data_IF_528299206712
#
_entry.id   IF_528299206712
#
_cell.length_a   1.000
_cell.length_b   1.000
_cell.length_c   1.000
_cell.angle_alpha   90.00
_cell.angle_beta   90.00
_cell.angle_gamma   90.00
#
_symmetry.space_group_name_H-M   'P 1'
#
loop_
_entity.id
_entity.type
_entity.pdbx_description
1 polymer ?
#
# COMPACT_ATOMS: atom_id res chain seq x y z
N UNK A 1 -38.91 32.42 -2.26
CA UNK A 1 -39.25 32.65 -3.64
C UNK A 1 -38.58 31.57 -4.40
N UNK A 2 -39.19 30.77 -4.85
CA UNK A 2 -39.15 29.72 -5.46
C UNK A 2 -38.93 29.56 -7.00
N UNK A 3 -39.72 31.15 -7.81
CA UNK A 3 -39.22 31.55 -9.05
C UNK A 3 -38.29 31.97 -9.22
N UNK A 4 -37.21 32.22 -8.69
CA UNK A 4 -36.15 32.53 -8.66
C UNK A 4 -34.62 31.67 -8.35
N UNK A 5 -35.04 30.41 -7.81
CA UNK A 5 -34.16 29.42 -7.96
C UNK A 5 -34.26 28.58 -9.20
N UNK A 6 -35.34 29.02 -9.80
CA UNK A 6 -35.73 28.17 -11.28
C UNK A 6 -35.05 28.93 -12.25
N UNK A 7 -34.97 30.04 -12.00
CA UNK A 7 -34.26 30.91 -12.98
C UNK A 7 -32.36 30.37 -12.81
N UNK A 8 -32.07 30.84 -11.91
CA UNK A 8 -30.93 30.37 -11.64
C UNK A 8 -30.16 28.86 -12.09
N UNK A 9 -31.01 27.92 -11.88
CA UNK A 9 -31.06 26.20 -12.66
C UNK A 9 -30.70 26.36 -14.18
N UNK A 10 -31.66 27.46 -15.01
CA UNK A 10 -31.48 27.51 -16.33
C UNK A 10 -30.82 28.26 -16.58
N UNK A 11 -30.06 29.59 -16.24
CA UNK A 11 -28.72 29.81 -16.32
C UNK A 11 -27.24 29.13 -16.76
N UNK A 12 -27.55 28.36 -15.57
CA UNK A 12 -26.45 27.21 -15.13
C UNK A 12 -25.92 26.10 -16.32
N UNK A 13 -27.36 25.91 -16.92
CA UNK A 13 -27.39 24.95 -17.45
C UNK A 13 -26.87 25.35 -19.29
N UNK A 14 -27.21 26.46 -19.46
CA UNK A 14 -26.61 26.60 -20.73
C UNK A 14 -25.20 26.88 -20.95
N UNK A 15 -24.05 26.90 -19.42
CA UNK A 15 -22.64 27.12 -19.98
C UNK A 15 -21.86 25.82 -20.04
N UNK A 16 -22.85 24.62 -20.17
CA UNK A 16 -22.19 23.37 -20.14
C UNK A 16 -22.66 22.65 -21.44
N UNK A 17 -23.22 23.37 -22.13
CA UNK A 17 -23.00 22.87 -24.23
C UNK A 17 -22.17 23.16 -24.72
N UNK A 18 -21.52 23.88 -24.79
CA UNK A 18 -20.09 24.23 -25.31
C UNK A 18 -19.27 23.61 -25.04
N UNK A 19 -18.40 22.92 -26.36
CA UNK A 19 -17.08 22.00 -26.14
C UNK A 19 -17.07 21.06 -26.74
N UNK A 20 -17.73 20.22 -27.42
CA UNK A 20 -17.49 19.10 -28.23
C UNK A 20 -16.14 19.79 -29.31
N UNK A 21 -14.38 19.76 -28.67
CA UNK A 21 -13.73 19.92 -29.53
C UNK A 21 -12.92 18.65 -29.34
N UNK A 22 -12.86 18.13 -30.66
CA UNK A 22 -12.07 16.88 -30.58
C UNK A 22 -10.34 17.29 -31.02
N UNK A 23 -9.83 16.53 -30.50
CA UNK A 23 -8.45 16.65 -30.27
C UNK A 23 -7.77 15.07 -31.04
N UNK A 24 -6.66 15.69 -31.75
CA UNK A 24 -6.30 14.03 -32.70
C UNK A 24 -5.49 13.70 -32.15
N UNK A 25 -5.10 12.31 -31.65
CA UNK A 25 -3.85 11.84 -31.76
C UNK A 25 -2.59 11.55 -32.26
N UNK A 26 -1.78 11.97 -31.53
CA UNK A 26 -0.49 11.98 -31.96
C UNK A 26 0.62 10.98 -31.29
N UNK A 27 0.78 10.07 -32.05
CA UNK A 27 1.76 8.94 -32.09
C UNK A 27 2.83 9.12 -31.75
N UNK A 28 4.07 9.14 -30.81
CA UNK A 28 5.24 9.02 -30.61
C UNK A 28 5.96 8.22 -32.07
N UNK A 29 7.04 8.74 -32.40
CA UNK A 29 7.76 7.75 -33.29
C UNK A 29 8.43 6.70 -32.34
N UNK A 30 9.11 5.33 -32.80
CA UNK A 30 10.13 4.06 -32.57
C UNK A 30 11.37 5.18 -33.15
N UNK A 31 12.26 5.50 -32.05
CA UNK A 31 13.61 5.23 -32.15
C UNK A 31 14.24 3.84 -31.55
N UNK A 32 15.22 3.20 -32.26
CA UNK A 32 15.79 2.00 -31.84
C UNK A 32 16.98 2.34 -31.69
N UNK A 33 17.75 1.65 -31.25
CA UNK A 33 19.47 1.36 -31.34
C UNK A 33 20.65 2.28 -30.67
N UNK A 34 21.48 1.14 -30.33
CA UNK A 34 22.46 1.30 -30.39
C UNK A 34 23.48 1.94 -28.77
N UNK A 35 24.29 0.46 -28.67
CA UNK A 35 25.03 0.29 -27.42
C UNK A 35 26.80 1.68 -27.80
N UNK A 36 27.10 2.19 -27.20
CA UNK A 36 28.57 2.86 -26.94
C UNK A 36 28.94 2.80 -25.47
N UNK A 37 29.75 2.74 -24.56
CA UNK A 37 31.07 1.73 -24.49
C UNK A 37 32.01 2.76 -24.32
N UNK A 38 32.65 3.08 -22.95
CA UNK A 38 34.16 3.79 -22.62
C UNK A 38 33.19 3.61 -20.97
N UNK A 39 34.39 2.86 -20.31
CA UNK A 39 35.09 2.26 -18.77
C UNK A 39 36.02 3.54 -18.37
N UNK A 40 35.27 4.27 -17.07
CA UNK A 40 35.98 5.20 -16.56
C UNK A 40 37.22 4.56 -16.27
N UNK A 41 38.54 4.71 -16.34
CA UNK A 41 39.57 4.23 -15.77
C UNK A 41 40.21 5.01 -14.19
N UNK A 42 39.81 4.99 -12.85
CA UNK A 42 40.52 5.27 -11.67
C UNK A 42 41.51 4.45 -10.90
N UNK A 43 42.80 4.92 -11.15
CA UNK A 43 43.85 4.29 -10.54
C UNK A 43 44.13 5.13 -9.20
N UNK A 44 43.78 4.30 -8.32
CA UNK A 44 45.32 4.39 -7.15
C UNK A 44 45.32 5.37 -5.91
N UNK A 45 44.81 5.21 -5.11
CA UNK A 45 45.75 5.23 -3.61
C UNK A 45 44.89 4.64 -2.45
N UNK A 46 45.17 3.44 -2.10
CA UNK A 46 46.31 3.38 -0.83
C UNK A 46 46.42 3.58 0.33
N UNK A 47 45.36 2.67 0.99
CA UNK A 47 45.62 2.77 2.57
C UNK A 47 45.03 1.52 3.02
N UNK A 48 45.69 0.95 4.01
CA UNK A 48 45.92 -0.24 4.78
C UNK A 48 44.17 -0.82 5.72
N UNK A 49 44.19 -2.12 5.83
CA UNK A 49 43.09 -2.36 6.18
C UNK A 49 43.00 -2.42 7.92
N UNK A 50 42.34 -1.77 8.98
CA UNK A 50 42.18 -1.27 10.47
C UNK A 50 41.39 -2.81 10.83
N UNK A 51 42.64 -3.73 11.53
CA UNK A 51 42.01 -4.78 12.62
C UNK A 51 41.48 -4.18 13.61
N UNK A 52 40.65 -4.32 13.76
CA UNK A 52 39.75 -4.03 15.39
C UNK A 52 40.20 -5.85 15.89
N UNK A 53 40.20 -5.60 16.86
CA UNK A 53 40.75 -7.38 17.54
C UNK A 53 40.08 -6.97 19.42
N UNK A 54 39.46 -6.74 19.67
CA UNK A 54 39.22 -7.15 21.12
C UNK A 54 36.93 -7.03 21.38
N UNK A 55 36.51 -7.91 22.32
CA UNK A 55 37.17 -8.40 22.88
C UNK A 55 36.27 -9.50 23.32
N UNK A 56 35.92 -10.65 23.44
CA UNK A 56 35.31 -11.45 23.90
C UNK A 56 34.83 -11.90 25.20
N UNK A 57 33.20 -11.49 25.52
CA UNK A 57 33.04 -11.20 27.09
C UNK A 57 31.71 -12.50 27.07
N UNK A 58 31.81 -13.95 27.13
CA UNK A 58 30.96 -14.79 27.67
C UNK A 58 30.61 -14.70 29.46
N UNK A 59 29.43 -14.69 29.26
CA UNK A 59 28.76 -15.40 30.61
C UNK A 59 27.18 -15.78 30.72
N UNK A 60 26.79 -17.18 30.42
CA UNK A 60 25.78 -17.60 30.88
C UNK A 60 24.33 -16.76 30.89
N UNK A 61 23.52 -17.47 30.34
CA UNK A 61 21.71 -17.30 30.17
C UNK A 61 21.32 -18.48 29.44
N UNK A 62 21.63 -19.53 29.06
CA UNK A 62 20.91 -21.13 28.92
C UNK A 62 19.42 -20.84 29.73
N UNK A 63 18.51 -20.61 28.95
CA UNK A 63 17.05 -21.26 29.39
C UNK A 63 16.05 -21.21 27.89
N UNK A 64 15.93 -22.41 27.99
CA UNK A 64 14.56 -22.78 26.55
C UNK A 64 13.82 -21.89 26.61
N UNK A 65 13.49 -21.67 25.77
CA UNK A 65 12.25 -21.11 24.90
C UNK A 65 11.48 -21.80 23.71
N UNK A 66 11.34 -23.34 23.52
CA UNK A 66 10.97 -23.70 22.52
C UNK A 66 9.46 -23.21 22.01
N UNK A 67 9.27 -21.89 21.50
CA UNK A 67 8.07 -21.24 20.75
C UNK A 67 8.35 -22.07 19.94
N UNK A 68 7.83 -23.18 19.08
CA UNK A 68 6.77 -23.32 18.23
C UNK A 68 7.54 -23.79 16.95
N UNK A 69 8.67 -24.28 16.55
CA UNK A 69 8.99 -24.60 15.02
C UNK A 69 7.23 -25.38 14.26
N UNK A 70 5.69 -25.06 15.11
CA UNK A 70 5.14 -25.82 14.10
C UNK A 70 4.86 -25.57 12.91
N UNK A 71 4.99 -26.23 12.41
CA UNK A 71 5.17 -26.63 10.84
C UNK A 71 4.84 -25.76 9.88
N UNK A 72 5.69 -25.07 9.38
CA UNK A 72 4.59 -24.33 7.71
C UNK A 72 4.06 -25.13 6.88
N UNK A 73 3.21 -26.60 7.11
CA UNK A 73 2.36 -27.30 6.27
C UNK A 73 1.48 -26.98 5.64
N UNK A 74 0.82 -25.51 6.49
CA UNK A 74 -0.36 -25.48 5.96
C UNK A 74 -0.61 -24.40 5.56
N UNK A 75 0.13 -23.86 4.93
CA UNK A 75 0.18 -23.02 3.82
C UNK A 75 -0.74 -22.72 2.88
N UNK A 76 -1.96 -22.24 2.80
CA UNK A 76 -2.74 -22.33 1.25
C UNK A 76 -2.13 -20.54 0.68
N UNK A 77 -3.07 -20.97 -0.50
CA UNK A 77 -2.99 -19.90 -1.58
C UNK A 77 -3.98 -19.10 -1.43
N UNK A 78 -3.85 -17.50 -0.77
CA UNK A 78 -5.04 -16.48 -0.49
C UNK A 78 -5.72 -16.69 -1.76
N UNK A 79 -5.76 -16.75 -3.17
CA UNK A 79 -6.44 -17.07 -4.01
C UNK A 79 -5.65 -17.69 -5.32
N UNK A 80 -6.89 -18.52 -6.56
CA UNK A 80 -5.48 -18.99 -7.35
C UNK A 80 -5.05 -18.13 -8.13
N UNK A 81 -3.80 -18.89 -8.65
CA UNK A 81 -2.44 -18.04 -9.04
C UNK A 81 -2.16 -16.97 -8.67
N UNK A 82 -2.30 -16.02 -7.25
CA UNK A 82 -1.71 -15.11 -6.97
C UNK A 82 -0.46 -14.75 -6.17
N UNK A 83 -0.13 -16.39 -6.17
CA UNK A 83 1.06 -16.38 -5.51
C UNK A 83 1.62 -16.36 -3.80
N UNK A 84 0.36 -15.94 -3.27
CA UNK A 84 0.44 -15.37 -1.99
C UNK A 84 -0.40 -16.66 -0.83
N UNK A 85 0.80 -17.03 -0.23
CA UNK A 85 0.94 -18.03 0.99
C UNK A 85 0.55 -17.33 2.08
N UNK A 86 -0.27 -17.88 2.88
CA UNK A 86 -0.87 -17.43 3.94
C UNK A 86 -1.16 -18.93 4.60
N UNK A 87 -0.80 -19.46 6.05
CA UNK A 87 -1.13 -20.09 6.63
C UNK A 87 -2.47 -20.34 6.83
N UNK A 88 -3.31 -21.24 6.60
CA UNK A 88 -4.39 -21.66 6.59
C UNK A 88 -5.97 -21.22 7.99
N UNK A 89 -4.83 -21.65 9.13
CA UNK A 89 -5.77 -20.95 10.41
C UNK A 89 -5.35 -19.75 10.44
N UNK A 90 -4.54 -18.91 10.09
CA UNK A 90 -4.35 -17.63 9.94
C UNK A 90 -5.79 -16.98 9.40
N UNK A 91 -6.35 -17.60 8.11
CA UNK A 91 -7.11 -17.32 7.24
C UNK A 91 -8.44 -17.30 8.00
N UNK A 92 -8.92 -18.12 8.82
CA UNK A 92 -9.87 -19.26 9.32
C UNK A 92 -10.00 -18.33 10.61
N UNK A 93 -9.06 -18.12 11.32
CA UNK A 93 -9.31 -17.44 12.67
C UNK A 93 -9.70 -15.82 12.62
N UNK A 94 -8.96 -15.20 10.86
CA UNK A 94 -9.40 -13.91 10.39
C UNK A 94 -11.09 -14.12 10.54
N UNK A 95 -11.57 -15.07 9.33
CA UNK A 95 -13.11 -15.05 9.07
C UNK A 95 -13.67 -15.26 10.17
N UNK A 96 -13.85 -16.11 10.91
CA UNK A 96 -14.33 -16.09 12.51
C UNK A 96 -14.41 -15.04 13.30
N UNK A 97 -13.23 -14.32 13.72
CA UNK A 97 -12.95 -13.08 14.45
C UNK A 97 -13.63 -11.85 13.47
N UNK A 98 -13.86 -11.80 12.29
CA UNK A 98 -14.84 -11.38 11.58
C UNK A 98 -16.14 -10.83 12.01
N UNK A 99 -16.88 -12.20 11.98
CA UNK A 99 -18.30 -12.41 12.34
C UNK A 99 -19.17 -11.69 11.64
N UNK A 100 -18.73 -12.35 10.24
CA UNK A 100 -19.89 -12.14 9.35
C UNK A 100 -19.57 -10.57 8.53
N UNK A 101 -18.32 -10.15 9.04
CA UNK A 101 -18.12 -8.29 8.34
C UNK A 101 -17.13 -8.27 7.63
N UNK A 102 -17.40 -8.47 6.48
CA UNK A 102 -16.09 -8.48 5.47
C UNK A 102 -15.37 -7.29 5.17
N UNK A 103 -15.79 -5.70 6.23
CA UNK A 103 -14.92 -4.99 6.54
C UNK A 103 -13.99 -5.56 7.39
N UNK A 104 -13.87 -6.47 8.57
CA UNK A 104 -12.93 -7.06 9.35
C UNK A 104 -12.13 -7.91 8.84
N UNK A 105 -12.95 -8.90 7.93
CA UNK A 105 -12.28 -9.84 7.24
C UNK A 105 -10.96 -9.00 6.52
N UNK A 106 -11.49 -7.97 5.42
CA UNK A 106 -10.42 -7.44 5.01
C UNK A 106 -9.32 -6.67 5.45
N UNK A 107 -9.89 -5.97 6.69
CA UNK A 107 -8.64 -5.54 7.12
C UNK A 107 -8.05 -6.23 8.24
N UNK A 108 -8.43 -7.63 8.52
CA UNK A 108 -7.09 -8.96 8.61
C UNK A 108 -6.68 -9.40 7.94
N UNK A 109 -7.13 -9.47 6.33
CA UNK A 109 -6.22 -10.10 5.18
C UNK A 109 -5.61 -8.74 4.70
N UNK A 110 -5.79 -7.67 4.97
CA UNK A 110 -4.45 -6.72 4.60
C UNK A 110 -3.58 -6.48 5.43
N UNK A 111 -3.45 -7.10 6.98
CA UNK A 111 -2.44 -6.58 7.61
C UNK A 111 -1.64 -8.00 7.61
N UNK A 112 -2.32 -9.20 7.20
CA UNK A 112 -1.36 -10.46 6.57
C UNK A 112 -0.66 -10.59 5.59
N UNK A 113 -1.16 -10.11 4.83
CA UNK A 113 -0.70 -9.57 3.13
C UNK A 113 0.88 -7.98 3.01
N UNK A 114 0.28 -7.38 3.58
CA UNK A 114 1.07 -6.18 3.33
C UNK A 114 1.41 -5.52 4.98
N UNK A 115 2.86 -5.28 5.25
CA UNK A 115 3.45 -4.12 6.28
C UNK A 115 2.56 -3.15 6.66
N UNK A 116 2.59 -2.18 7.44
CA UNK A 116 2.45 -1.26 7.59
C UNK A 116 2.68 -0.14 6.90
N UNK A 117 4.28 -0.34 7.21
CA UNK A 117 5.05 0.56 6.29
C UNK A 117 4.73 1.02 4.89
N UNK A 118 4.52 -0.54 4.30
CA UNK A 118 4.21 -1.17 2.62
C UNK A 118 2.68 -0.02 2.25
N UNK A 119 1.73 -0.47 3.13
CA UNK A 119 0.85 0.78 3.27
C UNK A 119 0.88 1.87 3.73
N UNK A 120 1.72 2.42 4.62
CA UNK A 120 1.74 3.96 4.65
C UNK A 120 2.37 4.33 3.40
N UNK A 121 3.43 3.75 3.05
CA UNK A 121 4.36 4.68 1.59
C UNK A 121 3.07 4.24 0.11
N UNK A 122 2.79 3.56 -0.28
CA UNK A 122 1.67 3.23 -1.14
C UNK A 122 -0.18 3.62 -1.32
N UNK A 123 -0.73 3.58 -2.38
CA UNK A 123 -1.99 3.49 -2.15
C UNK A 123 -3.21 2.88 -2.87
N UNK A 124 -4.01 2.89 -3.08
CA UNK A 124 -4.69 1.56 -3.28
C UNK A 124 -5.07 1.48 -4.97
N UNK A 125 -4.55 2.42 -5.32
CA UNK A 125 -4.70 2.51 -7.08
C UNK A 125 -3.74 3.81 -7.83
N UNK A 126 -2.50 4.01 -7.00
CA UNK A 126 -1.98 5.05 -7.28
C UNK A 126 -2.19 6.11 -7.96
N UNK A 127 -2.84 6.71 -7.64
CA UNK A 127 -3.70 8.28 -7.85
C UNK A 127 -3.51 9.11 -7.05
N UNK A 128 -3.70 9.99 -7.34
CA UNK A 128 -3.30 11.22 -6.78
C UNK A 128 -4.50 11.65 -5.51
N UNK A 129 -4.43 11.88 -4.48
CA UNK A 129 -5.12 12.72 -3.64
C UNK A 129 -6.29 13.58 -4.04
N UNK A 130 -6.74 13.82 -4.87
CA UNK A 130 -7.92 14.97 -5.73
C UNK A 130 -8.69 15.39 -3.92
N UNK A 131 -7.87 16.15 -2.93
CA UNK A 131 -8.93 17.11 -2.44
C UNK A 131 -8.95 18.83 -2.50
N UNK A 132 -9.93 19.15 -2.07
CA UNK A 132 -10.10 20.82 -1.78
C UNK A 132 -8.62 20.96 -1.14
N UNK A 133 -8.11 20.73 -0.45
CA UNK A 133 -6.69 20.97 0.43
C UNK A 133 -5.68 20.22 0.22
N UNK A 134 -5.50 18.87 -1.10
CA UNK A 134 -4.34 18.64 -1.78
C UNK A 134 -3.50 19.68 -1.94
N UNK A 135 -2.51 20.32 -0.85
CA UNK A 135 -1.56 20.68 -1.53
C UNK A 135 -0.98 20.50 -2.93
N UNK A 136 -0.53 21.16 -3.59
CA UNK A 136 -0.40 21.64 -5.28
C UNK A 136 1.00 20.30 -5.10
N UNK A 137 1.74 20.07 -3.94
CA UNK A 137 2.62 18.94 -3.96
C UNK A 137 2.54 17.69 -3.33
N UNK A 138 1.91 16.99 -2.84
CA UNK A 138 1.51 15.98 -2.73
C UNK A 138 1.78 14.93 -3.68
N UNK A 139 3.02 14.30 -3.71
CA UNK A 139 3.28 13.32 -4.71
C UNK A 139 2.66 12.52 -4.67
N UNK A 140 2.67 11.93 -6.07
CA UNK A 140 1.84 10.43 -6.39
C UNK A 140 2.32 9.26 -5.71
N UNK A 141 1.44 8.63 -4.33
CA UNK A 141 2.09 7.32 -4.27
C UNK A 141 1.93 6.21 -5.05
N UNK A 142 2.93 5.41 -5.20
CA UNK A 142 2.94 4.36 -6.07
C UNK A 142 1.83 3.11 -5.47
N UNK A 143 1.03 2.84 -6.39
CA UNK A 143 0.03 1.57 -6.36
C UNK A 143 0.41 0.32 -5.04
N UNK A 144 -0.33 -0.16 -4.78
CA UNK A 144 -0.38 -1.23 -3.66
C UNK A 144 0.17 -2.40 -4.88
N UNK A 145 0.87 -3.64 -4.26
CA UNK A 145 0.63 -4.79 -5.14
C UNK A 145 -0.65 -5.07 -5.78
N UNK A 146 -0.88 -4.65 -6.91
CA UNK A 146 -2.57 -5.10 -7.72
C UNK A 146 -3.07 -6.59 -7.98
N UNK A 147 -1.52 -7.35 -7.96
CA UNK A 147 -2.16 -8.93 -7.84
C UNK A 147 -2.71 -9.16 -6.68
N UNK A 148 -1.83 -8.80 -5.41
CA UNK A 148 -2.05 -8.92 -3.88
C UNK A 148 -3.36 -8.15 -3.84
N UNK A 149 -3.77 -7.17 -3.94
CA UNK A 149 -5.16 -5.98 -4.28
C UNK A 149 -6.23 -7.07 -4.36
N UNK A 150 -6.14 -8.00 -5.87
CA UNK A 150 -6.78 -8.22 -6.51
C UNK A 150 -7.29 -9.71 -5.74
N UNK A 151 -6.27 -10.64 -5.11
CA UNK A 151 -6.32 -11.89 -4.69
C UNK A 151 -7.30 -11.46 -3.13
N UNK A 152 -6.80 -10.50 -2.33
CA UNK A 152 -7.89 -10.21 -1.44
C UNK A 152 -9.57 -9.97 -1.44
N UNK A 153 -9.41 -9.06 -2.88
CA UNK A 153 -10.74 -8.55 -2.96
C UNK A 153 -11.40 -10.02 -3.73
N UNK A 154 -10.87 -10.61 -4.35
CA UNK A 154 -11.84 -12.07 -4.70
C UNK A 154 -11.75 -12.74 -3.53
N UNK A 155 -10.88 -13.24 -2.83
CA UNK A 155 -11.39 -14.45 -1.70
C UNK A 155 -12.68 -13.53 -0.47
N UNK A 156 -12.46 -12.07 -0.89
CA UNK A 156 -13.26 -11.32 0.26
C UNK A 156 -15.02 -12.05 -0.16
N UNK A 157 -14.63 -11.64 -1.77
CA UNK A 157 -16.76 -11.84 -2.34
C UNK A 157 -16.43 -13.19 -2.43
N UNK A 158 -15.89 -14.38 -2.57
CA UNK A 158 -16.11 -15.65 -2.55
C UNK A 158 -16.50 -15.85 -1.00
N UNK A 159 -16.02 -15.40 -0.10
CA UNK A 159 -16.59 -15.85 0.98
C UNK A 159 -18.03 -14.56 1.73
N UNK A 160 -18.22 -13.36 1.12
CA UNK A 160 -19.17 -12.70 1.26
C UNK A 160 -20.24 -12.19 -0.04
N UNK A 161 -20.98 -12.94 -0.63
CA UNK A 161 -21.26 -13.24 -2.23
C UNK A 161 -22.40 -11.80 -2.09
N UNK A 162 -22.35 -11.51 -1.26
CA UNK A 162 -23.86 -10.58 -1.55
C UNK A 162 -22.39 -8.78 -1.20
N UNK A 163 -21.45 -9.02 -1.14
CA UNK A 163 -20.59 -7.92 -1.34
C UNK A 163 -19.90 -7.55 -2.57
N UNK A 164 -20.16 -6.17 -2.84
CA UNK A 164 -19.41 -6.02 -4.25
C UNK A 164 -18.14 -5.41 -4.50
N UNK A 165 -17.27 -6.02 -4.88
CA UNK A 165 -15.82 -5.68 -5.28
C UNK A 165 -15.50 -4.24 -4.61
N UNK A 166 -16.30 -3.00 -5.12
CA UNK A 166 -16.08 -2.11 -5.16
C UNK A 166 -16.21 -1.64 -3.48
N UNK A 167 -17.25 -1.95 -2.64
CA UNK A 167 -17.00 -1.59 -1.61
C UNK A 167 -15.46 -2.77 -0.61
N UNK A 168 -15.72 -3.22 -1.22
CA UNK A 168 -13.93 -4.08 -0.33
C UNK A 168 -12.90 -3.35 -0.95
N UNK A 169 -12.73 -2.34 -2.27
CA UNK A 169 -11.45 -1.56 -2.49
C UNK A 169 -11.78 -0.62 -1.73
N UNK A 170 -13.32 0.02 -1.41
CA UNK A 170 -13.43 1.00 -0.06
C UNK A 170 -12.71 0.84 1.14
N UNK A 171 -12.62 -0.50 1.79
CA UNK A 171 -12.61 -0.72 3.35
C UNK A 171 -10.61 -0.49 2.98
N UNK A 172 -10.43 -1.01 2.02
CA UNK A 172 -8.58 -1.05 1.47
C UNK A 172 -8.14 0.15 1.48
N UNK A 173 -8.65 1.33 0.81
CA UNK A 173 -8.62 2.53 0.79
C UNK A 173 -8.35 3.51 2.33
N UNK A 174 -9.33 3.43 2.97
CA UNK A 174 -9.73 3.48 3.91
C UNK A 174 -8.47 2.80 5.04
N UNK A 175 -8.10 1.36 5.40
CA UNK A 175 -7.46 0.63 5.97
C UNK A 175 -5.54 1.75 5.65
N UNK A 176 -5.60 1.93 4.23
CA UNK A 176 -4.38 2.53 4.22
C UNK A 176 -4.20 3.68 4.56
N UNK A 177 -5.01 4.46 4.44
CA UNK A 177 -5.29 5.80 5.02
C UNK A 177 -5.07 6.06 6.87
N UNK A 178 -5.88 4.80 7.64
CA UNK A 178 -6.38 4.58 9.15
C UNK A 178 -4.55 4.37 9.50
N UNK A 179 -3.99 3.58 8.67
CA UNK A 179 -2.31 3.22 8.92
C UNK A 179 -1.15 4.54 8.80
N UNK A 180 -1.78 5.45 7.49
CA UNK A 180 -1.21 6.36 8.10
C UNK A 180 -1.11 7.08 8.39
N UNK A 181 -2.33 7.96 8.94
CA UNK A 181 -2.47 7.98 10.06
C UNK A 181 -1.65 7.95 10.90
N UNK A 182 -1.92 6.73 11.81
CA UNK A 182 -1.16 6.13 12.56
C UNK A 182 -0.20 6.28 13.04
N UNK A 183 0.68 6.12 11.50
CA UNK A 183 2.15 6.33 12.29
C UNK A 183 2.37 7.50 11.99
N UNK A 184 1.85 8.49 11.32
CA UNK A 184 2.31 10.13 11.45
C UNK A 184 2.13 10.63 13.19
N UNK A 185 1.10 9.95 13.67
CA UNK A 185 0.78 10.39 14.80
C UNK A 185 2.00 9.85 16.00
N UNK A 186 2.19 8.63 15.22
CA UNK A 186 3.37 8.43 16.10
C UNK A 186 4.75 8.53 16.20
N UNK A 187 5.39 9.38 14.97
CA UNK A 187 6.29 10.01 14.62
C UNK A 187 6.28 11.18 15.24
N UNK A 188 5.45 12.03 15.21
CA UNK A 188 4.82 13.47 15.96
C UNK A 188 5.61 13.12 17.97
N UNK A 189 4.83 12.03 18.19
CA UNK A 189 5.03 11.56 19.51
C UNK A 189 6.38 11.38 19.79
N UNK A 190 7.05 10.26 18.81
CA UNK A 190 8.51 10.28 19.13
C UNK A 190 9.26 12.01 19.27
N UNK A 191 9.29 11.96 18.29
CA UNK A 191 9.86 13.44 17.88
C UNK A 191 9.61 14.44 19.51
N UNK A 192 8.27 14.49 19.53
CA UNK A 192 8.01 14.98 20.82
C UNK A 192 9.17 14.72 22.15
N UNK A 193 9.18 13.78 22.47
CA UNK A 193 10.04 12.89 23.26
C UNK A 193 11.27 12.89 23.88
N UNK A 194 12.22 13.31 22.13
CA UNK A 194 13.12 13.29 21.65
C UNK A 194 13.99 14.55 22.46
N UNK A 195 12.89 15.61 22.38
CA UNK A 195 12.95 17.39 23.18
C UNK A 195 13.03 17.46 23.77
N UNK A 196 12.23 16.51 24.73
CA UNK A 196 12.41 16.70 26.43
C UNK A 196 13.39 16.02 27.05
N UNK A 197 14.41 15.58 26.54
CA UNK A 197 15.42 14.98 26.93
C UNK A 197 16.52 15.42 27.29
#
# INVERSE_FOLDING_TARGET
DVKQLSQNIRQLTSQLQGGTGGLPLSRPPSTGSACSGTPLKVNGSGKKPVRVKQQRQEDFGEHEGDEDEELEENAEELWPDSGILLPSSRIQTALQTAQQNYRLFTRSLMEMVFTKETMAASSARGQKAMGKNSMENASPRPPLDQNAVQAIVSRVCSEFPEVHQTLVMGVIRQKIADVRKRLKIQSIRESAHQESV
#
